data_IF_444321018923
#
_entry.id   IF_444321018923
#
_cell.length_a   1.000
_cell.length_b   1.000
_cell.length_c   1.000
_cell.angle_alpha   90.00
_cell.angle_beta   90.00
_cell.angle_gamma   90.00
#
_symmetry.space_group_name_H-M   'P 1'
#
loop_
_entity.id
_entity.type
_entity.pdbx_description
1 polymer ?
#
# COMPACT_ATOMS: atom_id res chain seq x y z
N UNK A 1 9.44 20.14 3.67
CA UNK A 1 9.19 19.30 2.67
C UNK A 1 9.61 18.37 2.36
N UNK A 2 9.39 17.30 2.92
CA UNK A 2 10.05 15.39 2.77
C UNK A 2 10.55 14.82 1.51
N UNK A 3 9.49 15.76 0.10
CA UNK A 3 9.31 14.66 -1.10
C UNK A 3 9.51 15.98 -1.97
N UNK A 4 10.06 16.62 -1.85
CA UNK A 4 10.29 17.97 -2.97
C UNK A 4 10.83 17.53 -4.08
N UNK A 5 10.32 17.53 -5.52
CA UNK A 5 11.07 16.84 -6.37
C UNK A 5 10.86 15.80 -6.65
N UNK A 6 10.33 14.81 -5.98
CA UNK A 6 9.68 13.20 -6.35
C UNK A 6 8.32 13.20 -6.91
N UNK A 7 8.38 11.98 -7.65
CA UNK A 7 7.26 11.63 -8.54
C UNK A 7 6.83 10.00 -8.06
N UNK A 8 5.80 10.04 -7.28
CA UNK A 8 4.78 9.02 -6.58
C UNK A 8 3.78 8.08 -7.88
N UNK A 9 3.67 7.18 -7.60
CA UNK A 9 2.35 6.12 -7.88
C UNK A 9 2.01 5.18 -7.01
N UNK A 10 0.54 5.39 -6.18
CA UNK A 10 0.22 5.08 -5.07
C UNK A 10 -1.11 4.37 -5.33
N UNK A 11 -1.11 2.85 -5.42
CA UNK A 11 -2.12 2.08 -5.85
C UNK A 11 -2.91 2.15 -4.81
N UNK A 12 -4.45 1.87 -5.02
CA UNK A 12 -5.14 2.00 -3.76
C UNK A 12 -5.75 3.18 -3.64
N UNK A 13 -5.54 4.57 -4.53
CA UNK A 13 -5.44 5.78 -3.42
C UNK A 13 -6.47 6.96 -3.66
N UNK A 14 -7.61 6.15 -4.21
CA UNK A 14 -9.10 6.58 -4.64
C UNK A 14 -9.72 7.12 -3.10
N UNK A 15 -9.19 5.88 -2.14
CA UNK A 15 -10.20 5.90 -0.69
C UNK A 15 -9.07 5.98 0.50
N UNK A 16 -9.39 5.63 1.91
CA UNK A 16 -8.95 5.20 2.65
C UNK A 16 -6.81 5.14 3.25
N UNK A 17 -5.97 4.74 3.21
CA UNK A 17 -4.66 4.81 3.30
C UNK A 17 -4.45 5.28 2.54
N UNK A 18 -4.47 4.69 0.95
CA UNK A 18 -4.02 5.79 0.01
C UNK A 18 -4.67 7.14 -0.86
N UNK A 19 -5.63 7.06 -0.07
CA UNK A 19 -5.93 8.73 -0.54
C UNK A 19 -5.46 9.72 0.47
N UNK A 20 -5.17 9.23 2.11
CA UNK A 20 -4.57 9.80 3.15
C UNK A 20 -3.06 10.32 2.54
N UNK A 21 -2.17 8.88 1.66
CA UNK A 21 -0.93 8.56 1.38
C UNK A 21 -1.23 10.01 0.34
N UNK A 22 -1.79 10.01 -0.85
CA UNK A 22 -1.72 10.71 -1.81
C UNK A 22 -1.82 12.16 -1.01
N UNK A 23 -2.89 12.61 -0.59
CA UNK A 23 -2.81 13.66 0.13
C UNK A 23 -1.58 14.21 0.90
N UNK A 24 -1.00 13.99 1.88
CA UNK A 24 0.45 13.92 2.45
C UNK A 24 1.24 14.00 1.62
N UNK A 25 1.36 13.15 0.86
CA UNK A 25 2.96 13.75 -0.41
C UNK A 25 2.41 14.39 -1.24
N UNK A 26 1.54 14.94 -1.63
CA UNK A 26 1.62 16.40 -2.17
C UNK A 26 1.76 17.46 -1.27
N UNK A 27 1.43 17.62 -0.28
CA UNK A 27 1.47 18.42 0.72
C UNK A 27 3.11 18.59 1.07
N UNK A 28 4.08 17.37 1.20
CA UNK A 28 5.46 17.13 1.09
C UNK A 28 5.69 17.41 -0.38
N UNK A 29 4.93 17.81 -1.53
CA UNK A 29 6.26 18.48 -2.48
C UNK A 29 6.32 17.03 -3.48
N UNK A 30 5.72 16.44 -3.26
CA UNK A 30 5.64 14.86 -4.50
C UNK A 30 4.44 15.68 -5.24
N UNK A 31 4.78 15.10 -6.44
CA UNK A 31 3.79 14.62 -7.95
C UNK A 31 3.22 13.51 -7.77
N UNK A 32 2.10 13.26 -7.61
CA UNK A 32 1.63 11.97 -7.38
C UNK A 32 0.72 11.61 -8.44
N UNK A 33 0.55 10.01 -8.28
CA UNK A 33 -0.29 9.45 -9.46
C UNK A 33 -1.73 8.71 -8.57
N UNK A 34 -2.86 9.03 -8.63
CA UNK A 34 -3.86 8.46 -7.97
C UNK A 34 -4.15 7.05 -8.73
N UNK A 35 -3.74 6.15 -8.45
CA UNK A 35 -4.00 4.88 -9.08
C UNK A 35 -5.09 3.90 -8.56
N UNK A 36 -6.21 4.04 -9.26
CA UNK A 36 -7.09 2.95 -8.83
C UNK A 36 -8.31 2.51 -10.08
N UNK A 37 -9.20 1.57 -9.63
CA UNK A 37 -10.28 1.32 -10.18
C UNK A 37 -11.56 2.02 -10.10
N UNK A 38 -11.55 3.04 -9.00
CA UNK A 38 -12.65 3.72 -8.76
C UNK A 38 -12.65 4.93 -9.41
N UNK A 39 -13.26 5.42 -10.43
CA UNK A 39 -12.50 6.16 -11.33
C UNK A 39 -13.05 7.58 -11.06
N UNK A 40 -13.98 7.53 -10.72
CA UNK A 40 -14.98 8.96 -10.34
C UNK A 40 -14.48 9.62 -9.31
N UNK A 41 -14.10 8.86 -8.18
CA UNK A 41 -13.45 9.01 -6.84
C UNK A 41 -11.60 9.29 -6.81
N UNK A 42 -11.21 8.51 -7.65
CA UNK A 42 -9.58 9.01 -8.16
C UNK A 42 -9.58 10.21 -8.74
N UNK A 43 -10.76 10.77 -9.86
CA UNK A 43 -10.56 12.02 -10.42
C UNK A 43 -10.94 12.96 -9.76
N UNK A 44 -11.47 13.18 -8.58
CA UNK A 44 -12.22 13.76 -7.77
C UNK A 44 -11.27 14.07 -6.86
N UNK A 45 -10.43 13.11 -6.03
CA UNK A 45 -8.99 12.74 -5.97
C UNK A 45 -8.17 13.89 -6.12
N UNK A 46 -7.62 13.51 -7.40
CA UNK A 46 -6.47 13.89 -8.14
C UNK A 46 -6.96 15.45 -8.58
N UNK A 47 -8.26 15.56 -8.47
CA UNK A 47 -9.00 17.43 -8.76
C UNK A 47 -8.70 18.10 -7.52
N UNK A 48 -8.79 17.63 -6.28
CA UNK A 48 -8.85 18.50 -5.11
C UNK A 48 -7.23 18.16 -4.48
N UNK A 49 -6.30 17.61 -4.84
CA UNK A 49 -4.97 18.37 -4.83
C UNK A 49 -4.71 18.79 -6.09
N UNK A 50 -5.46 19.20 -6.72
CA UNK A 50 -4.94 20.10 -7.91
C UNK A 50 -3.25 19.64 -8.93
N UNK A 51 -2.67 20.40 -9.16
CA UNK A 51 -1.52 20.49 -10.38
C UNK A 51 -0.27 19.23 -10.00
N UNK A 52 -0.77 18.84 -8.86
CA UNK A 52 0.57 18.23 -8.38
C UNK A 52 -0.09 16.81 -8.66
N UNK A 53 -1.27 16.19 -8.70
CA UNK A 53 -1.97 14.62 -8.63
C UNK A 53 -2.88 14.56 -9.52
N UNK A 54 -2.40 13.37 -10.60
CA UNK A 54 -3.02 12.69 -11.84
C UNK A 54 -3.59 11.25 -11.43
N UNK A 55 -5.08 11.41 -11.92
CA UNK A 55 -5.76 9.87 -12.06
C UNK A 55 -4.88 8.85 -12.93
N UNK A 56 -5.00 8.09 -12.82
CA UNK A 56 -4.65 6.80 -13.47
C UNK A 56 -5.41 5.66 -13.46
N UNK A 57 -6.18 5.17 -14.13
CA UNK A 57 -7.28 4.07 -14.33
C UNK A 57 -5.77 2.61 -14.39
N UNK A 58 -6.07 1.79 -12.94
CA UNK A 58 -5.41 0.74 -12.72
C UNK A 58 -6.36 -0.40 -11.67
N UNK A 59 -6.57 -1.44 -12.48
CA UNK A 59 -7.23 -2.94 -12.01
C UNK A 59 -5.79 -3.46 -11.88
N UNK A 60 -4.98 -3.35 -10.48
CA UNK A 60 -4.24 -4.15 -10.29
C UNK A 60 -3.78 -5.29 -10.46
N UNK A 61 -4.64 -6.19 -10.39
CA UNK A 61 -4.56 -7.40 -11.12
C UNK A 61 -3.92 -7.54 -12.47
N UNK A 62 -4.46 -6.62 -13.22
CA UNK A 62 -4.19 -6.66 -14.69
C UNK A 62 -2.66 -6.26 -14.92
N UNK A 63 -1.59 -6.78 -15.47
CA UNK A 63 -0.37 -6.43 -15.78
C UNK A 63 -0.41 -5.09 -16.53
N UNK A 64 -1.10 -5.39 -17.65
CA UNK A 64 -0.89 -4.41 -19.02
C UNK A 64 -1.20 -2.91 -18.15
N UNK A 65 -2.34 -3.25 -16.95
CA UNK A 65 -2.75 -1.90 -16.76
C UNK A 65 -1.49 -1.15 -15.83
N UNK A 66 -0.68 -1.40 -15.31
CA UNK A 66 1.02 -1.61 -14.43
C UNK A 66 1.76 -0.82 -16.02
N UNK A 67 1.30 -1.62 -16.20
CA UNK A 67 2.60 -1.22 -17.92
C UNK A 67 2.07 0.05 -18.02
N UNK A 68 0.94 0.15 -18.18
CA UNK A 68 0.60 1.41 -19.03
C UNK A 68 0.69 2.71 -17.83
N UNK A 69 0.05 2.44 -16.79
CA UNK A 69 0.13 3.11 -15.55
C UNK A 69 1.53 3.97 -14.91
N UNK A 70 2.48 2.70 -15.54
CA UNK A 70 3.67 3.33 -14.86
C UNK A 70 4.80 4.32 -16.16
N UNK A 71 3.89 4.04 -17.51
CA UNK A 71 4.62 4.82 -18.95
C UNK A 71 3.65 6.12 -18.95
N UNK A 72 2.30 5.84 -18.40
CA UNK A 72 1.99 7.26 -18.62
C UNK A 72 2.68 8.24 -17.55
N UNK A 73 2.53 7.87 -15.89
CA UNK A 73 3.49 8.60 -15.38
C UNK A 73 4.88 8.89 -15.50
N UNK A 74 5.88 7.98 -16.45
CA UNK A 74 7.16 8.78 -16.76
C UNK A 74 6.67 10.03 -18.08
N UNK A 75 5.90 9.50 -19.32
CA UNK A 75 5.38 10.28 -19.86
C UNK A 75 4.92 11.87 -19.35
N UNK A 76 4.20 12.01 -18.21
CA UNK A 76 3.77 13.05 -17.79
C UNK A 76 4.61 14.23 -16.87
N UNK A 77 5.41 13.00 -15.94
CA UNK A 77 6.07 13.28 -15.42
C UNK A 77 7.38 13.43 -15.38
N UNK A 78 8.00 12.50 -16.38
CA UNK A 78 9.47 12.63 -16.78
C UNK A 78 10.01 11.76 -15.59
N UNK A 79 9.80 10.54 -14.35
CA UNK A 79 10.67 9.90 -14.20
C UNK A 79 9.50 9.26 -13.09
N UNK A 80 10.17 7.89 -12.26
CA UNK A 80 8.95 7.47 -11.31
C UNK A 80 10.27 7.33 -10.08
N UNK A 81 9.70 8.35 -8.57
CA UNK A 81 11.06 7.93 -7.88
C UNK A 81 10.28 6.58 -6.58
N UNK A 82 9.00 7.04 -6.45
CA UNK A 82 8.02 5.99 -5.15
C UNK A 82 7.15 5.26 -5.57
N UNK A 83 7.23 4.16 -5.66
CA UNK A 83 6.33 3.21 -5.71
C UNK A 83 5.32 3.02 -4.41
N UNK A 84 3.84 3.17 -4.28
CA UNK A 84 3.56 2.49 -2.96
C UNK A 84 2.29 1.46 -3.68
N UNK A 85 2.40 0.42 -3.28
CA UNK A 85 1.56 -0.62 -3.20
C UNK A 85 0.77 -0.95 -2.24
N UNK A 86 -0.10 -0.41 -2.49
CA UNK A 86 -1.37 0.40 -1.20
C UNK A 86 -3.17 -0.55 -1.42
N UNK A 87 -3.15 -0.56 -2.62
CA UNK A 87 -4.47 -1.53 -3.16
C UNK A 87 -4.52 -3.00 -2.81
N UNK A 88 -5.64 -3.30 -2.08
CA UNK A 88 -5.90 -4.19 -1.33
C UNK A 88 -7.11 -4.67 -0.95
N UNK A 89 -7.76 -6.34 -0.67
CA UNK A 89 -9.03 -6.44 -0.48
C UNK A 89 -8.60 -6.81 1.19
N UNK A 90 -9.37 -7.37 1.87
CA UNK A 90 -9.39 -7.26 3.55
C UNK A 90 -10.29 -8.94 3.17
N UNK A 91 -10.94 -9.46 2.21
CA UNK A 91 -11.41 -10.33 2.21
C UNK A 91 -12.21 -11.31 4.02
N UNK A 92 -12.79 -10.24 4.69
CA UNK A 92 -13.42 -9.88 6.01
C UNK A 92 -14.79 -10.07 5.68
N UNK A 93 -15.30 -9.88 4.04
CA UNK A 93 -16.69 -10.28 3.75
C UNK A 93 -17.18 -11.54 3.59
N UNK A 94 -16.10 -12.47 3.47
CA UNK A 94 -16.15 -14.02 3.27
C UNK A 94 -16.77 -14.72 4.13
N UNK A 95 -18.29 -15.31 3.80
CA UNK A 95 -18.47 -16.61 5.00
C UNK A 95 -17.88 -17.68 5.06
N UNK A 96 -17.61 -18.43 3.97
CA UNK A 96 -16.57 -19.66 3.95
C UNK A 96 -15.05 -19.09 3.21
N UNK A 97 -14.31 -19.10 4.85
CA UNK A 97 -12.71 -19.48 4.53
C UNK A 97 -12.28 -20.29 4.09
N UNK A 98 -12.92 -21.28 3.61
CA UNK A 98 -12.43 -22.21 2.44
C UNK A 98 -12.55 -21.98 0.70
N UNK A 99 -13.23 -20.85 1.03
CA UNK A 99 -13.64 -20.75 -0.51
C UNK A 99 -12.52 -20.48 -1.81
N UNK A 100 -12.12 -21.32 -2.25
CA UNK A 100 -11.06 -21.25 -3.29
C UNK A 100 -11.28 -20.47 -4.36
N UNK A 101 -12.93 -19.69 -4.76
CA UNK A 101 -12.60 -18.91 -5.50
C UNK A 101 -12.07 -17.26 -4.43
N UNK A 102 -12.49 -17.05 -3.48
CA UNK A 102 -12.06 -16.29 -2.60
C UNK A 102 -10.76 -15.78 -2.35
N UNK A 103 -10.06 -16.82 -2.49
CA UNK A 103 -8.26 -17.66 -2.42
C UNK A 103 -7.70 -16.63 -4.22
N UNK A 104 -8.33 -17.03 -4.73
CA UNK A 104 -7.58 -16.22 -5.75
C UNK A 104 -7.81 -14.82 -5.93
N UNK A 105 -9.24 -14.59 -5.70
CA UNK A 105 -9.17 -13.44 -5.61
C UNK A 105 -8.45 -12.38 -4.88
N UNK A 106 -8.42 -13.04 -3.82
CA UNK A 106 -7.52 -12.22 -2.93
C UNK A 106 -6.15 -12.30 -3.15
N UNK A 107 -5.26 -13.05 -3.39
CA UNK A 107 -4.32 -13.38 -3.95
C UNK A 107 -4.03 -12.50 -5.44
N UNK A 108 -4.66 -12.57 -5.90
CA UNK A 108 -4.52 -11.65 -7.23
C UNK A 108 -4.42 -10.23 -7.19
N UNK A 109 -5.76 -9.58 -6.09
CA UNK A 109 -5.14 -8.31 -5.28
C UNK A 109 -3.98 -8.22 -4.85
N UNK A 110 -3.79 -8.74 -3.54
CA UNK A 110 -2.95 -8.65 -3.03
C UNK A 110 -1.55 -8.96 -3.01
N UNK A 111 -1.50 -10.19 -3.30
CA UNK A 111 0.20 -10.51 -3.85
C UNK A 111 0.14 -10.36 -5.30
N UNK A 112 -0.32 -10.62 -6.03
CA UNK A 112 0.05 -10.62 -7.57
C UNK A 112 0.23 -9.15 -8.04
N UNK A 113 -0.71 -8.44 -7.94
CA UNK A 113 -1.00 -6.82 -8.09
C UNK A 113 0.56 -6.34 -7.22
N UNK A 114 0.91 -6.51 -6.41
CA UNK A 114 1.99 -6.41 -5.87
C UNK A 114 3.09 -6.51 -6.66
N UNK A 115 3.34 -7.83 -6.95
CA UNK A 115 4.77 -8.27 -7.99
C UNK A 115 4.29 -7.55 -9.05
N UNK A 116 3.19 -7.43 -9.95
CA UNK A 116 3.32 -6.29 -10.98
C UNK A 116 3.57 -5.27 -10.85
N UNK A 117 2.90 -4.26 -9.85
CA UNK A 117 3.97 -3.23 -9.69
C UNK A 117 5.11 -3.10 -9.36
N UNK A 118 5.86 -3.78 -8.71
CA UNK A 118 7.19 -3.89 -8.38
C UNK A 118 7.83 -4.03 -10.02
N UNK A 119 6.97 -5.14 -10.57
CA UNK A 119 7.88 -5.60 -11.76
C UNK A 119 7.85 -4.68 -12.97
N UNK A 120 6.95 -3.62 -13.10
CA UNK A 120 6.75 -2.12 -13.95
C UNK A 120 7.67 -0.95 -12.95
N UNK A 121 7.40 -0.79 -11.74
CA UNK A 121 7.95 0.31 -11.54
C UNK A 121 9.87 0.41 -11.58
N UNK A 122 10.12 -1.13 -11.02
CA UNK A 122 11.82 -1.51 -11.52
C UNK A 122 12.83 -0.82 -12.43
N UNK A 123 12.36 -1.10 -13.46
CA UNK A 123 13.13 -0.45 -14.74
C UNK A 123 13.03 1.02 -14.99
N UNK A 124 11.82 1.27 -14.40
CA UNK A 124 11.71 3.13 -14.83
C UNK A 124 12.32 3.71 -13.49
N UNK A 125 12.32 3.14 -11.85
CA UNK A 125 13.19 3.55 -11.15
C UNK A 125 14.63 3.20 -11.28
N UNK A 126 15.21 2.66 -12.00
CA UNK A 126 16.70 2.35 -11.90
C UNK A 126 17.00 3.07 -12.81
N UNK A 127 16.32 3.79 -14.13
CA UNK A 127 16.62 4.54 -14.98
C UNK A 127 17.23 5.76 -14.63
N UNK A 128 16.02 5.98 -13.50
CA UNK A 128 16.01 7.91 -12.63
C UNK A 128 16.98 7.44 -11.33
N UNK A 129 17.77 6.60 -11.22
CA UNK A 129 18.90 6.34 -10.82
C UNK A 129 18.24 5.82 -9.12
N UNK A 130 17.16 5.12 -9.21
CA UNK A 130 16.78 4.13 -8.00
C UNK A 130 15.71 5.61 -7.10
N UNK A 131 14.96 4.70 -5.82
CA UNK A 131 14.67 5.34 -4.83
C UNK A 131 13.56 4.56 -3.88
N UNK A 132 12.35 4.79 -4.02
CA UNK A 132 11.69 4.12 -2.79
C UNK A 132 10.66 3.15 -2.95
N UNK A 133 10.34 2.25 -2.58
CA UNK A 133 9.42 0.86 -2.81
C UNK A 133 8.31 0.82 -1.75
N UNK A 134 7.27 1.23 -0.84
CA UNK A 134 6.47 0.90 -0.10
C UNK A 134 5.56 -0.02 -0.38
N UNK A 135 5.42 -1.40 0.25
CA UNK A 135 4.47 -2.47 0.15
C UNK A 135 3.36 -2.27 1.67
N UNK A 136 2.18 -2.23 1.46
CA UNK A 136 0.80 -2.03 2.52
C UNK A 136 0.72 -3.78 2.53
N UNK A 137 2.20 -3.71 3.82
CA UNK A 137 1.32 -5.43 4.34
C UNK A 137 -0.16 -5.52 5.11
N UNK A 138 0.29 -6.16 6.76
CA UNK A 138 -0.84 -6.17 7.38
C UNK A 138 0.10 -6.82 9.14
N UNK A 139 -0.74 -6.07 10.13
CA UNK A 139 0.02 -7.44 10.96
C UNK A 139 -0.53 -8.79 10.76
N UNK A 140 -1.49 -8.81 10.24
CA UNK A 140 -1.83 -10.61 10.08
C UNK A 140 -0.76 -11.10 8.98
N UNK A 141 -0.45 -10.31 8.30
CA UNK A 141 0.91 -11.22 8.14
C UNK A 141 1.87 -12.13 8.43
N UNK A 142 1.84 -11.81 9.53
CA UNK A 142 2.69 -12.18 11.04
C UNK A 142 2.24 -13.16 12.08
N UNK A 143 1.07 -12.67 12.13
CA UNK A 143 0.22 -13.27 13.08
C UNK A 143 -1.39 -13.87 12.37
N UNK A 144 -2.32 -15.21 13.01
CA UNK A 144 -3.23 -15.00 12.36
C UNK A 144 -3.84 -14.26 13.08
N UNK A 145 -5.39 -14.97 12.04
CA UNK A 145 -6.36 -13.62 12.45
C UNK A 145 -7.73 -15.00 12.12
N UNK A 146 -8.75 -14.93 13.32
CA UNK A 146 -10.17 -15.88 12.99
C UNK A 146 -11.26 -15.31 12.21
N UNK A 147 -10.75 -13.59 12.23
CA UNK A 147 -12.02 -13.15 11.61
C UNK A 147 -11.79 -12.60 9.67
N UNK A 148 -11.06 -13.08 9.34
CA UNK A 148 -10.55 -13.14 7.33
C UNK A 148 -10.61 -14.28 7.42
N UNK A 149 -10.93 -14.24 5.77
CA UNK A 149 -10.35 -15.83 4.82
C UNK A 149 -8.49 -15.66 4.42
N UNK A 150 -8.73 -16.94 4.92
CA UNK A 150 -6.93 -17.57 5.12
C UNK A 150 -5.93 -17.47 4.07
N UNK A 151 -6.38 -16.96 2.53
CA UNK A 151 -5.86 -16.18 1.47
C UNK A 151 -5.39 -14.37 1.73
N UNK A 152 -6.35 -14.00 3.04
CA UNK A 152 -5.53 -12.31 3.39
C UNK A 152 -3.86 -12.43 4.46
N UNK A 153 -4.00 -13.89 5.00
CA UNK A 153 -2.70 -13.63 5.75
C UNK A 153 -1.63 -14.07 5.14
N UNK A 154 -2.00 -15.32 4.12
CA UNK A 154 -0.85 -15.41 2.77
C UNK A 154 -0.52 -14.98 2.13
N UNK A 155 -1.33 -13.32 1.76
CA UNK A 155 -1.21 -12.44 0.73
C UNK A 155 -0.25 -11.29 1.67
N UNK A 156 -0.91 -11.29 2.95
CA UNK A 156 0.50 -10.23 3.40
C UNK A 156 1.29 -10.79 3.77
N UNK A 157 1.62 -12.22 4.22
CA UNK A 157 3.03 -12.44 4.47
C UNK A 157 3.76 -13.10 3.29
N UNK A 158 3.14 -12.92 1.99
CA UNK A 158 4.13 -13.22 0.56
C UNK A 158 4.56 -11.63 0.29
N UNK A 159 3.18 -10.35 0.53
CA UNK A 159 3.98 -9.10 0.58
C UNK A 159 5.37 -8.28 1.35
N UNK A 160 5.19 -9.21 2.58
CA UNK A 160 6.10 -9.12 3.55
C UNK A 160 7.76 -9.48 2.51
N UNK A 161 7.28 -10.68 2.56
CA UNK A 161 9.03 -11.41 2.06
C UNK A 161 9.20 -11.17 0.71
N UNK A 162 8.04 -10.94 -0.13
CA UNK A 162 8.61 -10.40 -1.30
C UNK A 162 9.33 -8.95 -1.46
N UNK A 163 8.97 -8.26 -0.49
CA UNK A 163 9.77 -6.54 -0.09
C UNK A 163 11.10 -6.89 0.00
N UNK A 164 11.56 -7.65 1.12
CA UNK A 164 13.03 -8.34 1.43
C UNK A 164 13.77 -8.83 0.29
N UNK A 165 13.04 -9.77 -0.46
CA UNK A 165 13.31 -10.11 -2.05
C UNK A 165 13.73 -8.90 -3.08
N UNK A 166 13.29 -8.07 -3.00
CA UNK A 166 13.40 -6.88 -3.72
C UNK A 166 14.39 -5.72 -3.16
N UNK A 167 14.44 -5.80 -1.58
CA UNK A 167 15.29 -5.09 -1.02
C UNK A 167 16.94 -5.52 -1.30
N UNK A 168 17.15 -6.67 -1.34
CA UNK A 168 18.08 -7.46 -1.38
C UNK A 168 18.76 -7.01 -3.02
N UNK A 169 17.78 -7.98 -3.86
CA UNK A 169 18.40 -8.24 -5.18
C UNK A 169 18.42 -6.17 -6.15
N UNK A 170 17.44 -5.54 -5.68
CA UNK A 170 17.96 -3.76 -6.27
C UNK A 170 18.97 -3.11 -4.79
N UNK A 171 19.13 -3.68 -3.83
CA UNK A 171 19.92 -2.40 -3.05
C UNK A 171 21.26 -1.70 -4.03
N UNK A 172 22.20 -2.33 -5.10
CA UNK A 172 22.90 -2.08 -5.85
C UNK A 172 22.18 -1.28 -6.98
N UNK A 173 21.48 -1.28 -7.16
CA UNK A 173 20.46 -0.01 -8.39
C UNK A 173 20.07 1.22 -7.28
N UNK A 174 20.32 1.21 -5.88
CA UNK A 174 19.69 2.02 -5.17
C UNK A 174 18.24 2.28 -5.18
N UNK A 175 17.64 1.21 -5.07
CA UNK A 175 16.24 0.98 -4.59
C UNK A 175 16.15 0.63 -3.43
N UNK A 176 15.53 1.30 -2.29
CA UNK A 176 15.35 0.70 -1.09
C UNK A 176 13.69 0.17 -1.47
N UNK A 177 13.12 -1.23 -0.30
CA UNK A 177 12.13 -1.31 -0.40
C UNK A 177 11.96 -1.92 1.08
N UNK A 178 10.59 -1.50 1.40
CA UNK A 178 10.09 -1.68 3.04
C UNK A 178 8.68 -1.76 2.98
N UNK A 179 8.19 -2.80 3.92
CA UNK A 179 6.57 -2.71 4.24
C UNK A 179 6.03 -2.34 5.16
N UNK A 180 5.09 -1.79 5.49
CA UNK A 180 4.13 -1.41 6.51
C UNK A 180 2.88 -2.28 6.49
N UNK A 181 3.01 -2.38 8.49
CA UNK A 181 1.89 -3.30 8.45
C UNK A 181 1.12 -2.50 9.71
N UNK A 182 -0.33 -2.45 8.90
CA UNK A 182 -1.25 -1.46 9.66
C UNK A 182 -1.86 -2.57 10.32
N UNK A 183 -2.47 -2.19 11.63
CA UNK A 183 -3.22 -2.80 12.83
C UNK A 183 -4.68 -2.64 12.31
N UNK A 184 -5.50 -2.52 13.29
CA UNK A 184 -6.73 -2.23 13.42
C UNK A 184 -7.01 -0.62 13.21
N UNK A 185 -7.40 -0.23 11.48
CA UNK A 185 -7.95 0.91 11.50
C UNK A 185 -9.35 1.40 11.36
N UNK A 186 -9.76 2.22 10.50
CA UNK A 186 -11.64 2.66 10.64
C UNK A 186 -11.97 1.39 10.22
N UNK A 187 -13.10 1.29 9.69
CA UNK A 187 -13.56 0.56 8.94
C UNK A 187 -13.34 1.32 7.26
N UNK A 188 -12.61 0.38 6.36
CA UNK A 188 -12.95 0.90 4.93
C UNK A 188 -14.05 -0.19 4.19
N UNK A 189 -13.99 0.03 2.98
CA UNK A 189 -14.60 -0.36 2.01
C UNK A 189 -14.81 -1.45 1.66
N UNK A 190 -13.35 -2.35 1.47
CA UNK A 190 -13.71 -3.99 1.95
C UNK A 190 -13.74 -4.26 3.77
N UNK A 191 -13.82 -3.39 4.50
CA UNK A 191 -14.29 -4.27 5.73
C UNK A 191 -15.76 -5.07 6.05
N UNK A 192 -15.77 -6.21 5.76
CA UNK A 192 -16.89 -6.74 5.79
C UNK A 192 -17.19 -7.07 7.35
N UNK A 193 -17.28 -8.29 7.70
CA UNK A 193 -17.51 -8.73 9.37
C UNK A 193 -16.25 -7.65 10.01
N UNK A 194 -15.27 -7.36 9.88
CA UNK A 194 -14.21 -6.67 11.16
C UNK A 194 -14.91 -5.09 10.75
N UNK A 195 -15.86 -4.61 10.24
CA UNK A 195 -16.77 -3.25 10.36
C UNK A 195 -17.76 -3.37 11.41
N UNK A 196 -18.05 -4.56 11.67
CA UNK A 196 -19.19 -5.08 12.65
C UNK A 196 -18.39 -3.56 14.42
N UNK A 197 -19.46 -3.88 15.07
CA UNK A 197 -19.16 -2.66 16.29
C UNK A 197 -18.29 -3.32 17.42
N UNK A 198 -19.00 -5.08 17.69
CA UNK A 198 -18.98 -5.90 18.35
C UNK A 198 -17.59 -6.71 18.15
N UNK A 199 -17.35 -7.22 17.41
CA UNK A 199 -15.95 -7.49 16.46
C UNK A 199 -14.93 -6.49 16.69
N UNK A 200 -14.79 -5.32 16.32
CA UNK A 200 -14.23 -4.06 16.90
C UNK A 200 -14.04 -3.98 18.36
N UNK A 201 -14.83 -3.97 18.98
CA UNK A 201 -15.24 -3.60 20.49
C UNK A 201 -13.36 -4.92 21.03
N UNK A 202 -13.86 -6.32 20.89
CA UNK A 202 -13.55 -6.92 20.95
C UNK A 202 -11.85 -7.10 20.35
N UNK A 203 -12.22 -6.61 19.29
CA UNK A 203 -10.56 -6.42 19.08
C UNK A 203 -9.44 -5.54 19.41
N UNK A 204 -10.37 -4.49 20.03
CA UNK A 204 -9.82 -3.31 20.75
C UNK A 204 -8.97 -3.55 22.24
N UNK A 205 -9.89 -4.31 22.88
CA UNK A 205 -9.37 -5.16 23.94
C UNK A 205 -7.44 -5.25 23.90
N UNK A 206 -7.57 -6.13 22.94
CA UNK A 206 -6.03 -6.78 23.16
C UNK A 206 -5.11 -5.75 22.41
N UNK A 207 -5.49 -4.36 21.73
CA UNK A 207 -4.47 -3.67 21.51
C UNK A 207 -3.62 -2.52 22.65
N UNK A 208 -2.53 -2.01 22.96
CA UNK A 208 -2.21 -1.65 24.18
C UNK A 208 -2.53 -0.68 24.34
N UNK A 209 -2.49 0.38 22.80
CA UNK A 209 -3.38 1.76 23.01
C UNK A 209 -4.68 1.71 23.35
N UNK A 210 -5.74 0.81 22.96
CA UNK A 210 -6.95 1.07 23.50
C UNK A 210 -7.85 1.63 22.20
N UNK A 211 -7.03 1.96 21.37
CA UNK A 211 -7.58 2.59 20.46
C UNK A 211 -7.43 1.84 18.49
N UNK A 212 -8.05 2.23 17.75
CA UNK A 212 -8.16 2.12 16.22
C UNK A 212 -6.89 3.07 16.27
N UNK A 213 -6.35 2.69 15.30
CA UNK A 213 -5.29 4.05 14.28
C UNK A 213 -5.82 4.58 13.39
N UNK A 214 -5.52 5.81 12.59
CA UNK A 214 -5.82 6.89 12.25
C UNK A 214 -5.24 6.40 10.40
N UNK A 215 -5.91 6.60 9.67
CA UNK A 215 -5.46 6.37 7.90
C UNK A 215 -4.13 7.65 7.85
N UNK A 216 -4.21 8.65 8.82
CA UNK A 216 -2.96 9.60 8.64
C UNK A 216 -2.13 8.88 9.63
N UNK A 217 -1.86 8.12 10.43
CA UNK A 217 -0.82 7.69 10.63
C UNK A 217 -0.24 6.02 10.65
N UNK A 218 -0.72 5.62 9.90
CA UNK A 218 -0.09 4.52 8.24
C UNK A 218 0.71 5.46 7.07
N UNK A 219 -0.22 6.86 6.85
CA UNK A 219 0.43 7.67 5.58
C UNK A 219 1.98 8.27 6.41
N UNK A 220 2.19 8.63 7.84
CA UNK A 220 3.19 9.20 8.00
C UNK A 220 4.61 8.08 7.88
N UNK A 221 4.33 6.89 8.40
CA UNK A 221 4.88 5.71 8.10
C UNK A 221 5.13 5.82 6.73
N UNK A 222 5.01 5.70 5.63
CA UNK A 222 4.94 5.32 4.35
C UNK A 222 5.49 6.87 4.06
N UNK A 223 5.32 8.01 4.32
CA UNK A 223 5.90 8.94 4.18
C UNK A 223 7.27 8.91 4.78
N UNK A 224 7.94 8.52 5.93
CA UNK A 224 9.24 8.48 6.24
C UNK A 224 10.14 7.73 5.22
N UNK A 225 9.37 6.30 5.12
CA UNK A 225 9.98 5.39 4.33
C UNK A 225 10.38 5.61 2.66
N UNK A 226 9.07 6.86 2.27
CA UNK A 226 9.37 7.05 0.92
C UNK A 226 10.30 8.30 1.05
N UNK A 227 10.85 8.99 1.84
CA UNK A 227 11.83 10.05 1.87
C UNK A 227 13.17 9.59 2.11
N UNK A 228 14.48 10.62 2.18
CA UNK A 228 15.68 10.39 2.07
C UNK A 228 16.03 10.26 3.83
N UNK A 229 15.24 10.29 4.36
CA UNK A 229 15.21 10.26 6.03
C UNK A 229 15.79 8.71 6.25
N UNK A 230 14.65 8.12 5.33
CA UNK A 230 14.82 6.06 5.46
C UNK A 230 16.13 5.70 4.33
N UNK A 231 17.36 7.11 3.91
CA UNK A 231 17.96 6.51 3.07
C UNK A 231 18.85 5.34 3.29
N UNK A 232 19.03 4.67 4.58
CA UNK A 232 19.64 3.74 5.28
C UNK A 232 18.77 2.49 5.54
N UNK A 233 17.33 2.48 5.16
CA UNK A 233 16.41 1.64 5.57
C UNK A 233 16.25 0.90 4.59
N UNK A 234 15.98 -0.48 4.42
CA UNK A 234 15.49 -1.35 3.29
C UNK A 234 15.41 -2.65 3.85
N UNK A 235 14.36 -3.55 3.49
CA UNK A 235 13.93 -4.86 3.80
C UNK A 235 13.10 -4.81 5.45
N UNK A 236 12.91 -3.20 5.39
CA UNK A 236 12.33 -3.26 6.67
C UNK A 236 10.91 -3.62 7.31
N UNK A 237 10.37 -3.79 8.35
CA UNK A 237 8.88 -4.09 8.28
C UNK A 237 8.55 -2.95 9.70
N UNK A 238 7.66 -1.77 9.06
CA UNK A 238 7.54 -0.74 10.24
C UNK A 238 5.67 -0.94 10.58
N UNK A 239 5.78 -1.52 11.90
CA UNK A 239 4.22 -1.83 11.82
C UNK A 239 3.45 -0.61 12.86
N UNK A 240 2.36 -0.49 12.18
CA UNK A 240 1.75 0.60 13.07
C UNK A 240 0.15 0.39 13.32
N UNK A 241 0.63 -0.23 14.85
CA UNK A 241 -0.97 -1.63 15.21
C UNK A 241 -0.83 -1.02 16.45
N UNK A 242 -0.46 0.52 17.49
CA UNK A 242 -0.77 0.33 18.85
C UNK A 242 -0.22 -0.49 19.82
N UNK A 243 0.72 -1.61 18.81
CA UNK A 243 1.51 -2.38 19.71
C UNK A 243 0.95 -4.11 19.57
N UNK A 244 -0.81 -4.23 18.71
CA UNK A 244 -0.99 -5.11 19.03
C UNK A 244 -0.26 -6.47 18.59
N UNK A 245 1.40 -6.54 18.12
CA UNK A 245 1.99 -7.97 17.93
C UNK A 245 3.05 -7.46 18.61
N UNK A 246 3.11 -6.55 19.55
CA UNK A 246 4.17 -6.39 20.37
C UNK A 246 4.54 -7.38 21.57
N UNK A 247 3.11 -7.99 22.17
CA UNK A 247 3.01 -8.77 23.14
C UNK A 247 2.30 -9.88 22.84
#
# INVERSE_FOLDING_TARGET
MRLVGKVAIISGAASGMGAATARIFAREGAKVVIADVLEHEGRQMADAIGAAARFEPLDVTKEDNWAAAVAATTRHFGKLDVLVNNAGISGSAEQDFYSTEAWHRIMAVNATGVFFGIKHAIPAMVANGGESIVNLSSIVGIIGSEHVHMAYNASKAAVRLMTKSVAVQHAKDKIRANSVHPGIMPPMRTSGRTADPSVRAERMRVIPMRRPGEVDEVAYAILFLASDEASYITGSEIHVDGGAIAI
#
